data_IF_654133971670
#
_entry.id   IF_654133971670
#
_cell.length_a   1.000
_cell.length_b   1.000
_cell.length_c   1.000
_cell.angle_alpha   90.00
_cell.angle_beta   90.00
_cell.angle_gamma   90.00
#
_symmetry.space_group_name_H-M   'P 1'
#
loop_
_entity.id
_entity.type
_entity.pdbx_description
1 polymer ?
#
# COMPACT_ATOMS: atom_id res chain seq x y z
N UNK A 1 -9.32 17.13 -7.26
CA UNK A 1 -9.19 16.26 -8.21
C UNK A 1 -7.87 15.15 -8.03
N UNK A 2 -7.14 15.48 -7.68
CA UNK A 2 -5.64 14.81 -7.10
C UNK A 2 -6.00 13.66 -6.35
N UNK A 3 -7.13 13.55 -5.40
CA UNK A 3 -7.21 12.72 -4.03
C UNK A 3 -7.90 11.46 -4.90
N UNK A 4 -8.83 11.42 -5.90
CA UNK A 4 -9.93 10.98 -6.59
C UNK A 4 -8.44 9.64 -7.34
N UNK A 5 -7.82 10.96 -8.45
CA UNK A 5 -6.87 10.40 -9.20
C UNK A 5 -6.18 8.98 -8.19
N UNK A 6 -5.73 9.59 -7.11
CA UNK A 6 -4.75 8.95 -6.40
C UNK A 6 -5.24 7.20 -5.62
N UNK A 7 -6.25 7.55 -5.36
CA UNK A 7 -7.23 6.38 -4.90
C UNK A 7 -7.23 5.33 -6.02
N UNK A 8 -7.53 5.98 -7.20
CA UNK A 8 -7.90 4.97 -8.58
C UNK A 8 -6.75 4.28 -9.06
N UNK A 9 -5.33 5.02 -8.99
CA UNK A 9 -4.09 4.74 -9.11
C UNK A 9 -3.55 3.45 -8.05
N UNK A 10 -3.90 3.92 -6.98
CA UNK A 10 -3.41 3.03 -5.92
C UNK A 10 -4.17 1.91 -5.88
N UNK A 11 -5.53 1.81 -5.98
CA UNK A 11 -6.47 0.86 -6.05
C UNK A 11 -5.77 0.04 -7.13
N UNK A 12 -5.56 0.18 -8.59
CA UNK A 12 -5.46 -0.24 -9.57
C UNK A 12 -4.00 -1.06 -9.45
N UNK A 13 -3.16 -0.35 -9.23
CA UNK A 13 -1.79 -0.94 -8.31
C UNK A 13 -2.20 -2.22 -7.76
N UNK A 14 -2.41 -2.44 -6.61
CA UNK A 14 -3.04 -3.16 -5.61
C UNK A 14 -3.69 -4.13 -5.94
N UNK A 15 -4.49 -4.05 -7.00
CA UNK A 15 -5.52 -4.76 -7.89
C UNK A 15 -4.51 -5.98 -8.77
N UNK A 16 -3.61 -5.01 -9.26
CA UNK A 16 -2.93 -5.79 -10.79
C UNK A 16 -2.12 -6.53 -9.59
N UNK A 17 -1.02 -5.99 -8.64
CA UNK A 17 -0.36 -6.82 -7.92
C UNK A 17 -0.83 -7.76 -7.41
N UNK A 18 -2.33 -8.03 -7.04
CA UNK A 18 -2.85 -9.33 -6.14
C UNK A 18 -3.36 -10.18 -7.51
N UNK A 19 -3.59 -9.62 -8.83
CA UNK A 19 -3.33 -10.71 -9.90
C UNK A 19 -2.05 -11.51 -10.48
N UNK A 20 -0.87 -10.39 -10.18
CA UNK A 20 0.31 -11.00 -10.70
C UNK A 20 0.77 -11.89 -9.13
N UNK A 21 0.63 -12.22 -8.40
CA UNK A 21 0.76 -13.07 -7.07
C UNK A 21 -0.49 -14.27 -7.33
N UNK A 22 -1.15 -14.18 -8.18
CA UNK A 22 -2.21 -15.39 -8.19
C UNK A 22 -3.26 -15.36 -7.22
N UNK A 23 -3.43 -14.57 -6.66
CA UNK A 23 -4.49 -14.46 -5.77
C UNK A 23 -6.00 -15.07 -6.01
N UNK A 24 -6.51 -15.64 -5.03
CA UNK A 24 -8.13 -16.12 -5.69
C UNK A 24 -9.04 -14.58 -5.99
N UNK A 25 -9.26 -15.12 -7.32
CA UNK A 25 -9.86 -14.07 -7.97
C UNK A 25 -11.01 -13.03 -7.24
N UNK A 26 -11.82 -13.59 -6.27
CA UNK A 26 -12.47 -13.07 -5.55
C UNK A 26 -12.26 -12.26 -4.75
N UNK A 27 -10.62 -12.03 -4.54
CA UNK A 27 -9.81 -10.78 -3.33
C UNK A 27 -9.08 -9.74 -4.14
N UNK A 28 -9.43 -9.94 -5.66
CA UNK A 28 -8.69 -8.77 -6.15
C UNK A 28 -9.48 -7.21 -5.53
N UNK A 29 -10.83 -7.43 -5.99
CA UNK A 29 -11.35 -5.91 -5.37
C UNK A 29 -11.07 -5.70 -3.75
N UNK A 30 -10.87 -6.50 -2.83
CA UNK A 30 -10.79 -6.41 -1.60
C UNK A 30 -9.08 -5.96 -1.19
N UNK A 31 -8.15 -6.59 -1.84
CA UNK A 31 -6.98 -6.18 -2.32
C UNK A 31 -6.61 -4.96 -2.79
N UNK A 32 -7.40 -4.43 -3.96
CA UNK A 32 -7.38 -2.96 -4.55
C UNK A 32 -7.93 -2.28 -3.72
N UNK A 33 -8.99 -2.70 -2.50
CA UNK A 33 -9.50 -1.42 -1.70
C UNK A 33 -8.38 -1.27 -0.81
N UNK A 34 -7.82 -2.47 -0.01
CA UNK A 34 -6.72 -2.28 0.74
C UNK A 34 -5.70 -1.41 0.58
N UNK A 35 -5.48 -1.24 -0.20
CA UNK A 35 -3.95 -0.54 -0.93
C UNK A 35 -4.70 0.92 -1.30
N UNK A 36 -5.57 1.37 -1.77
CA UNK A 36 -6.32 1.95 -2.27
C UNK A 36 -6.26 2.98 -0.81
N UNK A 37 -6.86 2.43 0.27
CA UNK A 37 -7.34 3.17 1.21
C UNK A 37 -5.58 3.43 2.05
N UNK A 38 -4.96 2.66 2.20
CA UNK A 38 -3.36 2.88 2.60
C UNK A 38 -2.59 3.94 2.16
N UNK A 39 -2.69 3.92 0.79
CA UNK A 39 -1.95 4.92 0.24
C UNK A 39 -2.83 6.32 0.26
N UNK A 40 -3.83 6.05 0.04
CA UNK A 40 -4.69 7.85 0.34
C UNK A 40 -4.54 7.87 2.09
N UNK A 41 -4.38 7.73 2.96
CA UNK A 41 -4.52 7.71 4.33
C UNK A 41 -2.79 8.19 4.48
N UNK A 42 -1.91 7.35 3.44
CA UNK A 42 -0.77 7.81 3.65
C UNK A 42 -0.44 9.31 2.95
N UNK A 43 -1.33 9.49 1.60
CA UNK A 43 -1.52 11.06 1.33
C UNK A 43 -1.84 12.42 1.60
N UNK A 44 -3.00 11.81 2.66
CA UNK A 44 -3.62 12.83 3.55
C UNK A 44 -2.88 13.29 4.79
N UNK A 45 -2.31 12.43 5.37
CA UNK A 45 -1.28 12.67 6.34
C UNK A 45 -0.21 13.40 6.00
N UNK A 46 0.34 13.36 4.67
CA UNK A 46 1.52 13.85 4.26
C UNK A 46 1.39 15.50 3.15
N UNK A 47 0.44 15.14 2.40
CA UNK A 47 -0.03 16.81 1.71
C UNK A 47 -0.56 18.03 2.98
N UNK A 48 -1.99 17.19 3.18
CA UNK A 48 -3.02 17.96 4.23
C UNK A 48 -2.56 18.21 5.39
N UNK A 49 -1.73 17.72 6.63
CA UNK A 49 -1.25 17.64 7.49
C UNK A 49 0.00 17.97 8.18
N UNK A 50 0.64 17.93 6.55
CA UNK A 50 2.47 18.16 6.03
C UNK A 50 3.08 17.36 7.28
N UNK A 51 2.86 16.24 7.87
CA UNK A 51 3.38 15.31 8.56
C UNK A 51 4.55 14.95 8.04
N UNK A 52 5.79 14.49 8.46
CA UNK A 52 6.60 14.32 7.94
C UNK A 52 7.01 12.61 7.38
N UNK A 53 7.14 12.40 6.10
CA UNK A 53 7.51 11.30 5.58
C UNK A 53 7.60 10.21 5.98
N UNK A 54 8.34 10.30 7.04
CA UNK A 54 8.59 8.74 7.85
C UNK A 54 7.10 8.45 8.96
N UNK A 55 6.46 9.88 9.78
CA UNK A 55 5.50 9.40 10.12
C UNK A 55 3.90 9.40 9.50
N UNK A 56 4.12 9.69 8.26
CA UNK A 56 2.98 9.68 7.01
C UNK A 56 2.93 8.50 6.84
N UNK A 57 4.05 7.44 6.38
CA UNK A 57 4.01 6.26 6.21
C UNK A 57 3.55 5.27 7.19
N UNK A 58 4.28 5.61 8.54
CA UNK A 58 3.44 4.60 9.40
C UNK A 58 2.31 4.68 9.67
N UNK A 59 1.76 6.09 9.48
CA UNK A 59 0.13 6.00 9.59
C UNK A 59 -0.48 5.08 8.36
N UNK A 60 0.04 5.46 7.18
CA UNK A 60 -0.60 4.69 5.98
C UNK A 60 -0.48 3.38 6.44
N UNK A 61 1.12 2.55 6.57
CA UNK A 61 0.92 1.65 6.84
C UNK A 61 0.14 0.62 7.87
N UNK A 62 0.18 1.20 9.22
CA UNK A 62 -1.15 0.77 10.10
C UNK A 62 -2.68 1.14 9.69
N UNK A 63 -3.24 1.91 8.67
CA UNK A 63 -4.52 1.95 8.26
C UNK A 63 -4.53 0.76 7.41
N UNK A 64 -3.62 0.43 6.41
CA UNK A 64 -3.68 -0.21 5.80
C UNK A 64 -3.52 -1.60 6.17
N UNK A 65 -3.04 -2.39 7.39
CA UNK A 65 -2.73 -3.29 8.21
C UNK A 65 -3.80 -3.50 9.23
N UNK A 66 -4.78 -2.45 9.54
CA UNK A 66 -6.17 -2.46 9.96
C UNK A 66 -6.98 -2.94 8.96
N UNK A 67 -7.27 -2.20 7.86
CA UNK A 67 -7.84 -2.69 6.61
C UNK A 67 -7.77 -4.13 5.88
N UNK A 68 -6.76 -4.53 6.16
CA UNK A 68 -6.11 -5.80 5.79
C UNK A 68 -7.01 -6.86 6.65
N UNK A 69 -6.55 -6.64 8.03
CA UNK A 69 -7.11 -7.50 9.26
C UNK A 69 -8.39 -7.87 8.43
N UNK A 70 -9.21 -6.49 8.57
CA UNK A 70 -10.65 -6.75 8.67
C UNK A 70 -11.20 -7.37 7.62
N UNK A 71 -10.33 -7.23 6.27
CA UNK A 71 -10.87 -8.12 5.10
C UNK A 71 -10.69 -9.28 5.03
N UNK A 72 -9.20 -9.30 5.96
CA UNK A 72 -8.97 -11.30 6.25
C UNK A 72 -9.93 -11.81 6.62
N UNK A 73 -10.48 -11.22 8.25
CA UNK A 73 -11.75 -12.00 8.67
C UNK A 73 -12.98 -11.94 7.87
N UNK A 74 -13.05 -10.99 6.76
CA UNK A 74 -14.53 -10.98 5.82
C UNK A 74 -14.31 -12.06 5.15
N UNK A 75 -13.38 -12.06 4.54
CA UNK A 75 -13.31 -13.30 3.32
C UNK A 75 -12.61 -14.64 3.36
N UNK A 76 -12.16 -14.57 4.97
CA UNK A 76 -11.51 -16.36 5.45
C UNK A 76 -10.53 -16.54 4.90
N UNK A 77 -9.69 -15.36 4.34
CA UNK A 77 -8.19 -15.62 4.03
C UNK A 77 -7.22 -15.29 4.74
N UNK A 78 -5.87 -15.44 4.20
CA UNK A 78 -5.00 -14.91 5.00
C UNK A 78 -4.82 -13.99 4.98
N UNK A 79 -4.05 -12.75 6.06
CA UNK A 79 -4.00 -11.03 5.67
C UNK A 79 -2.79 -10.67 4.52
N UNK A 80 -1.74 -11.57 4.20
CA UNK A 80 -0.98 -11.63 3.47
C UNK A 80 -1.55 -11.47 2.28
N UNK A 81 -2.30 -11.65 1.67
CA UNK A 81 -3.16 -11.86 0.42
C UNK A 81 -3.49 -10.28 0.03
N UNK A 82 -3.95 -9.42 1.12
CA UNK A 82 -4.61 -8.12 1.01
C UNK A 82 -3.15 -7.05 1.55
N UNK A 83 -2.34 -7.35 2.06
CA UNK A 83 -1.23 -5.94 2.82
C UNK A 83 -0.03 -6.32 1.78
N UNK A 84 0.17 -7.45 1.20
CA UNK A 84 1.66 -7.27 0.26
C UNK A 84 0.98 -6.48 -0.96
N UNK A 85 -0.02 -6.41 -1.96
CA UNK A 85 -0.42 -5.68 -2.74
C UNK A 85 -0.82 -4.29 -2.60
N UNK A 86 -0.96 -4.11 -0.99
CA UNK A 86 -1.77 -2.66 -0.89
C UNK A 86 -0.57 -2.01 -0.01
N UNK A 87 0.82 -2.62 0.35
CA UNK A 87 1.87 -2.16 0.44
C UNK A 87 2.65 -1.20 -0.19
N UNK A 88 2.96 -1.82 -1.53
CA UNK A 88 3.39 -1.71 -2.93
C UNK A 88 3.07 0.18 -3.35
N UNK A 89 1.92 0.42 -3.43
CA UNK A 89 1.91 1.63 -4.01
C UNK A 89 2.51 2.92 -2.88
N UNK A 90 2.08 2.37 -1.24
CA UNK A 90 2.77 2.95 0.09
C UNK A 90 3.81 3.21 0.15
N UNK A 91 4.99 1.99 -0.47
CA UNK A 91 6.63 2.19 0.27
C UNK A 91 7.21 2.25 -1.52
N UNK A 92 8.09 3.38 -1.66
CA UNK A 92 8.78 3.67 -2.71
C UNK A 92 10.15 2.51 -2.59
N UNK A 93 9.97 1.32 -3.12
CA UNK A 93 10.99 0.40 -3.15
C UNK A 93 12.21 0.61 -3.88
N UNK A 94 12.10 1.88 -4.93
CA UNK A 94 13.08 2.19 -5.75
C UNK A 94 13.83 3.05 -4.90
N UNK A 95 12.93 3.76 -3.16
CA UNK A 95 14.70 4.74 -2.27
C UNK A 95 15.27 3.07 -1.15
N UNK A 96 14.63 2.30 -1.23
CA UNK A 96 15.03 1.28 -0.57
C UNK A 96 16.66 0.54 -1.29
N UNK A 97 15.68 -0.06 -2.38
CA UNK A 97 17.47 -0.23 -3.30
C UNK A 97 18.25 0.88 -3.45
N UNK A 98 18.03 2.12 -3.61
CA UNK A 98 19.01 3.06 -4.03
C UNK A 98 20.01 3.09 -2.41
N UNK A 99 19.09 3.83 -0.84
CA UNK A 99 19.70 2.93 0.21
C UNK A 99 20.77 2.15 0.50
N UNK A 100 20.47 0.40 -0.33
CA UNK A 100 21.38 -0.27 -0.25
C UNK A 100 22.20 -0.64 -1.46
N UNK A 101 22.05 0.16 -2.12
CA UNK A 101 22.99 0.21 -3.59
C UNK A 101 23.94 1.46 -2.99
N UNK A 102 23.69 2.56 -2.52
CA UNK A 102 25.00 3.58 -1.54
C UNK A 102 25.86 2.97 -0.67
N UNK A 103 24.79 2.10 0.27
CA UNK A 103 25.98 1.23 1.25
C UNK A 103 26.83 0.36 1.11
N UNK A 104 26.60 -0.60 -0.35
CA UNK A 104 27.20 -1.30 -1.03
C UNK A 104 28.27 -0.54 -2.18
N UNK A 105 28.33 0.59 -2.50
CA UNK A 105 29.14 1.47 -3.49
C UNK A 105 29.75 2.58 -2.85
N UNK A 106 30.14 2.40 -1.19
CA UNK A 106 30.75 2.81 -0.18
C UNK A 106 31.47 4.12 -0.57
N UNK A 107 30.94 4.94 -1.59
CA UNK A 107 31.18 6.64 -2.34
C UNK A 107 30.55 7.45 -1.91
#
# INVERSE_FOLDING_TARGET
MTIVFIFICSFLTSFCFAFVYDAPKRLFLPAGLCGGFGYLTFHIAFEIFSIDSIYASLYGSFVLGIISHVMARQYKSPVILFMVPGIIPLVPGSIFFKATQQLLTLN
#
